data_IF_103161350127
#
_entry.id   IF_103161350127
#
_cell.length_a   1.000
_cell.length_b   1.000
_cell.length_c   1.000
_cell.angle_alpha   90.00
_cell.angle_beta   90.00
_cell.angle_gamma   90.00
#
_symmetry.space_group_name_H-M   'P 1'
#
loop_
_entity.id
_entity.type
_entity.pdbx_description
1 polymer ?
#
# COMPACT_ATOMS: atom_id res chain seq x y z
N UNK A 1 0.02 -15.44 -8.59
CA UNK A 1 -0.19 -14.33 -10.02
C UNK A 1 -2.06 -14.09 -9.57
N UNK A 2 -2.86 -15.21 -9.24
CA UNK A 2 -4.12 -14.61 -9.19
C UNK A 2 -4.72 -13.62 -7.83
N UNK A 3 -3.64 -13.89 -6.84
CA UNK A 3 -3.76 -12.55 -5.50
C UNK A 3 -3.35 -11.22 -6.45
N UNK A 4 -2.31 -10.97 -6.72
CA UNK A 4 -1.28 -9.55 -7.18
C UNK A 4 -2.90 -9.00 -8.01
N UNK A 5 -3.37 -9.77 -8.92
CA UNK A 5 -4.50 -8.60 -9.78
C UNK A 5 -5.50 -8.53 -8.83
N UNK A 6 -6.04 -9.34 -8.04
CA UNK A 6 -7.23 -9.30 -6.60
C UNK A 6 -6.79 -7.77 -6.32
N UNK A 7 -5.69 -7.88 -5.36
CA UNK A 7 -4.81 -6.66 -4.64
C UNK A 7 -5.18 -5.47 -5.57
N UNK A 8 -4.33 -5.82 -6.54
CA UNK A 8 -4.27 -4.33 -8.02
C UNK A 8 -5.46 -3.86 -7.92
N UNK A 9 -7.07 -4.60 -7.70
CA UNK A 9 -8.39 -3.83 -8.12
C UNK A 9 -8.86 -3.05 -7.06
N UNK A 10 -8.44 -4.01 -5.79
CA UNK A 10 -8.92 -3.41 -4.58
C UNK A 10 -8.28 -1.91 -4.75
N UNK A 11 -7.15 -2.38 -4.51
CA UNK A 11 -5.90 -0.86 -4.38
C UNK A 11 -6.25 0.05 -5.17
N UNK A 12 -6.89 0.18 -6.45
CA UNK A 12 -7.63 0.75 -7.61
C UNK A 12 -8.87 1.48 -6.87
N UNK A 13 -9.90 0.52 -6.35
CA UNK A 13 -11.27 1.11 -5.51
C UNK A 13 -10.85 2.19 -4.49
N UNK A 14 -9.73 1.42 -3.57
CA UNK A 14 -9.59 2.29 -2.31
C UNK A 14 -8.90 3.91 -3.30
N UNK A 15 -8.32 3.82 -4.16
CA UNK A 15 -7.42 5.10 -4.41
C UNK A 15 -8.57 5.80 -5.42
N UNK A 16 -9.75 5.38 -6.11
CA UNK A 16 -10.53 6.22 -6.41
C UNK A 16 -11.49 6.78 -5.37
N UNK A 17 -11.61 6.31 -4.22
CA UNK A 17 -12.76 6.65 -2.98
C UNK A 17 -11.76 7.44 -1.98
N UNK A 18 -10.77 7.36 -2.18
CA UNK A 18 -10.12 7.82 -0.77
C UNK A 18 -9.14 8.52 -1.36
N UNK A 19 -8.92 10.04 -1.44
CA UNK A 19 -7.82 10.82 -1.89
C UNK A 19 -6.70 10.65 -1.01
N UNK A 20 -6.85 10.72 0.32
CA UNK A 20 -5.88 10.53 1.03
C UNK A 20 -4.65 9.18 1.68
N UNK A 21 -5.51 8.00 0.71
CA UNK A 21 -4.54 6.71 0.96
C UNK A 21 -3.51 6.85 -0.39
N UNK A 22 -4.18 7.86 -1.60
CA UNK A 22 -3.26 8.05 -2.77
C UNK A 22 -2.06 8.26 -1.80
N UNK A 23 -1.97 9.24 -1.06
CA UNK A 23 -0.90 10.35 -0.19
C UNK A 23 0.13 9.47 0.95
N UNK A 24 -0.91 8.64 1.22
CA UNK A 24 0.05 7.38 2.40
C UNK A 24 -0.32 6.46 2.56
N UNK A 25 0.94 5.64 2.43
CA UNK A 25 0.82 4.01 2.64
C UNK A 25 0.62 3.37 3.38
N UNK A 26 0.32 3.95 5.00
CA UNK A 26 -0.86 3.52 6.45
C UNK A 26 -1.39 3.92 5.81
N UNK A 27 -2.49 4.67 5.48
CA UNK A 27 -3.77 5.03 5.19
C UNK A 27 -4.90 3.29 4.18
N UNK A 28 -3.78 3.65 3.07
CA UNK A 28 -3.91 2.74 2.17
C UNK A 28 -4.05 1.21 2.54
N UNK A 29 -2.53 1.06 3.53
CA UNK A 29 -2.72 -0.87 4.00
C UNK A 29 -3.64 -0.68 5.19
N UNK A 30 -4.19 0.95 5.56
CA UNK A 30 -5.31 0.26 6.95
C UNK A 30 -6.74 0.27 5.78
N UNK A 31 -6.75 0.73 5.04
CA UNK A 31 -7.95 0.49 4.24
C UNK A 31 -7.66 -0.56 3.39
N UNK A 32 -6.85 -1.45 3.46
CA UNK A 32 -6.92 -3.13 2.56
C UNK A 32 -7.15 -4.04 3.80
N UNK A 33 -6.23 -3.71 5.17
CA UNK A 33 -6.36 -4.31 6.03
C UNK A 33 -8.01 -4.47 6.54
N UNK A 34 -8.75 -3.26 6.52
CA UNK A 34 -9.98 -2.93 7.04
C UNK A 34 -11.19 -4.01 5.84
N UNK A 35 -10.83 -4.02 4.77
CA UNK A 35 -11.53 -5.16 3.45
C UNK A 35 -11.20 -6.47 3.62
N UNK A 36 -9.87 -6.56 4.04
CA UNK A 36 -9.37 -8.31 4.16
C UNK A 36 -10.12 -8.72 5.78
N UNK A 37 -10.07 -7.86 6.84
CA UNK A 37 -10.66 -7.92 7.97
C UNK A 37 -11.98 -8.52 7.99
N UNK A 38 -12.88 -7.38 6.90
CA UNK A 38 -14.35 -7.72 6.73
C UNK A 38 -14.65 -9.05 6.23
N UNK A 39 -13.64 -9.67 5.13
CA UNK A 39 -13.90 -10.44 4.38
C UNK A 39 -13.63 -12.09 5.25
N UNK A 40 -12.85 -11.52 6.11
CA UNK A 40 -12.43 -12.83 7.14
C UNK A 40 -12.72 -13.09 8.24
N UNK A 41 -13.64 -12.44 8.67
CA UNK A 41 -14.10 -11.75 10.24
C UNK A 41 -12.81 -11.89 11.01
N UNK A 42 -11.77 -11.43 10.85
CA UNK A 42 -10.86 -11.17 11.38
C UNK A 42 -11.26 -9.06 12.69
N UNK A 43 -11.08 -9.19 13.81
CA UNK A 43 -10.82 -8.30 14.21
C UNK A 43 -9.32 -7.28 14.36
N UNK A 44 -9.31 -6.32 13.91
CA UNK A 44 -7.95 -5.81 13.87
C UNK A 44 -7.55 -5.25 15.28
N UNK A 45 -8.91 -4.61 16.31
CA UNK A 45 -8.85 -4.25 17.69
C UNK A 45 -7.69 -4.66 17.84
N UNK A 46 -8.15 -6.48 18.22
CA UNK A 46 -7.62 -7.49 19.25
C UNK A 46 -6.25 -7.65 18.69
N UNK A 47 -5.31 -7.25 17.20
CA UNK A 47 -4.59 -8.17 16.88
C UNK A 47 -3.41 -7.36 16.90
N UNK A 48 -2.22 -8.30 18.27
CA UNK A 48 -1.68 -7.94 18.72
C UNK A 48 -0.09 -7.39 17.81
N UNK A 49 0.87 -6.29 17.96
CA UNK A 49 1.96 -5.98 17.44
C UNK A 49 2.76 -7.40 16.80
N UNK A 50 3.08 -8.05 17.91
CA UNK A 50 3.86 -9.32 16.88
C UNK A 50 2.81 -10.26 16.53
N UNK A 51 1.48 -10.62 16.72
CA UNK A 51 1.14 -11.14 15.63
C UNK A 51 0.74 -10.66 14.34
N UNK A 52 0.37 -9.59 14.31
CA UNK A 52 0.44 -8.76 12.91
C UNK A 52 1.68 -9.09 12.16
N UNK A 53 2.95 -8.23 12.86
CA UNK A 53 4.60 -8.76 11.51
C UNK A 53 4.43 -9.61 11.82
N UNK A 54 3.93 -10.92 12.62
CA UNK A 54 4.86 -12.19 12.09
C UNK A 54 3.89 -13.19 11.69
N UNK A 55 2.79 -13.09 11.09
CA UNK A 55 1.31 -13.69 11.12
C UNK A 55 0.16 -13.35 10.08
N UNK A 56 0.66 -12.15 9.69
CA UNK A 56 0.13 -11.41 8.33
C UNK A 56 -0.06 -12.39 7.40
N UNK A 57 0.73 -13.32 6.27
CA UNK A 57 0.07 -13.62 5.35
C UNK A 57 -0.70 -15.42 5.55
N UNK A 58 0.10 -15.48 6.76
CA UNK A 58 -0.81 -17.22 7.68
C UNK A 58 -2.45 -16.66 8.07
N UNK A 59 -2.59 -15.23 8.11
CA UNK A 59 -3.88 -14.51 8.16
C UNK A 59 -4.45 -14.24 6.61
N UNK A 60 -3.77 -14.78 5.77
CA UNK A 60 -4.25 -14.46 4.18
C UNK A 60 -4.32 -12.58 4.24
N UNK A 61 -3.50 -12.09 4.86
CA UNK A 61 -3.67 -10.84 4.70
C UNK A 61 -2.60 -10.27 3.24
N UNK A 62 -2.31 -9.53 2.47
CA UNK A 62 -1.61 -9.23 1.14
C UNK A 62 -0.64 -8.68 2.20
N UNK A 63 0.82 -9.18 2.25
CA UNK A 63 2.48 -8.56 2.56
C UNK A 63 2.23 -6.94 2.14
N UNK A 64 3.09 -6.27 2.93
CA UNK A 64 2.82 -4.49 2.61
C UNK A 64 3.67 -4.38 1.43
N UNK A 65 4.90 -5.33 0.74
CA UNK A 65 5.40 -4.86 -0.18
C UNK A 65 4.29 -5.08 -1.28
N UNK A 66 3.31 -6.06 -1.31
CA UNK A 66 2.67 -6.36 -2.35
C UNK A 66 1.50 -5.09 -2.81
N UNK A 67 1.15 -4.72 -1.71
CA UNK A 67 0.26 -3.20 -1.51
C UNK A 67 0.79 -2.13 -2.58
N UNK A 68 2.67 -2.16 -1.94
CA UNK A 68 3.12 -1.12 -2.23
C UNK A 68 3.16 -1.16 -4.00
N UNK A 69 3.62 -2.18 -4.54
CA UNK A 69 3.76 -2.71 -5.96
C UNK A 69 2.78 -2.33 -6.61
N UNK A 70 1.01 -3.13 -6.41
CA UNK A 70 -0.28 -2.69 -6.63
C UNK A 70 -0.18 -1.26 -6.64
N UNK A 71 -0.01 -0.33 -5.82
CA UNK A 71 -0.15 1.15 -5.92
C UNK A 71 0.49 1.54 -6.67
N UNK A 72 1.62 1.09 -7.06
CA UNK A 72 2.85 1.85 -8.24
C UNK A 72 2.58 1.60 -9.38
N UNK A 73 1.86 0.00 -9.37
CA UNK A 73 1.11 -0.33 -10.72
C UNK A 73 -0.11 0.16 -11.45
N UNK A 74 -0.52 1.05 -10.44
CA UNK A 74 -2.34 1.54 -10.73
C UNK A 74 -1.90 2.62 -10.89
N UNK A 75 -0.73 3.42 -10.00
CA UNK A 75 -0.71 4.63 -10.30
C UNK A 75 -0.21 5.11 -12.00
N UNK A 76 0.63 3.91 -12.19
CA UNK A 76 1.48 4.52 -13.54
C UNK A 76 0.47 4.15 -14.86
N UNK A 77 -0.82 3.15 -14.49
CA UNK A 77 -1.49 3.03 -15.17
C UNK A 77 -2.51 3.91 -15.45
N UNK A 78 -2.78 4.79 -14.45
CA UNK A 78 -4.13 5.37 -14.13
C UNK A 78 -3.34 6.81 -13.48
N UNK A 79 -3.02 7.09 -13.78
CA UNK A 79 -1.87 9.21 -13.87
C UNK A 79 -3.04 9.80 -12.69
N UNK A 80 -4.27 9.77 -13.08
CA UNK A 80 -5.41 10.58 -12.30
C UNK A 80 -5.44 10.16 -10.53
N UNK A 81 -4.89 9.03 -10.21
CA UNK A 81 -5.00 8.21 -8.91
C UNK A 81 -3.48 8.26 -8.74
N UNK A 82 -2.59 9.25 -8.98
CA UNK A 82 -1.25 9.30 -8.35
C UNK A 82 -1.25 10.37 -7.31
N UNK A 83 -0.22 10.65 -6.39
CA UNK A 83 -0.46 11.03 -5.00
C UNK A 83 0.17 12.63 -6.13
N UNK A 84 -1.00 13.76 -4.66
CA UNK A 84 -1.67 14.69 -5.31
C UNK A 84 -0.19 15.91 -4.74
N UNK A 85 -0.62 17.23 -4.97
CA UNK A 85 0.12 18.72 -4.78
C UNK A 85 1.59 18.12 -4.21
N UNK A 86 1.45 18.39 -2.81
CA UNK A 86 3.20 18.63 -2.27
C UNK A 86 3.63 17.25 -1.78
N UNK A 87 2.59 16.28 -1.96
CA UNK A 87 3.32 14.51 -1.41
C UNK A 87 3.96 14.25 -2.58
N UNK A 88 3.11 14.52 -3.58
CA UNK A 88 3.84 13.77 -4.97
C UNK A 88 5.23 14.32 -5.29
N UNK A 89 4.96 16.23 -4.97
CA UNK A 89 6.55 16.90 -5.03
C UNK A 89 7.58 16.00 -4.09
N UNK A 90 7.04 16.03 -2.99
CA UNK A 90 8.26 14.93 -1.75
C UNK A 90 8.88 14.12 -2.56
N UNK A 91 7.83 12.91 -2.82
CA UNK A 91 8.18 11.88 -2.99
C UNK A 91 9.18 11.30 -4.19
N UNK A 92 8.71 12.76 -5.12
CA UNK A 92 9.50 12.59 -6.74
C UNK A 92 11.32 13.23 -6.33
N UNK A 93 11.38 14.03 -4.77
CA UNK A 93 12.45 14.44 -4.36
C UNK A 93 13.33 13.69 -3.36
N UNK A 94 12.17 12.63 -3.02
CA UNK A 94 12.62 11.55 -1.92
C UNK A 94 13.65 10.44 -2.81
N UNK A 95 12.77 10.00 -4.22
CA UNK A 95 13.06 8.98 -4.99
C UNK A 95 14.25 9.22 -5.65
N UNK A 96 15.02 10.32 -5.90
CA UNK A 96 16.28 11.06 -6.37
C UNK A 96 17.37 10.94 -5.12
N UNK A 97 17.25 11.29 -3.89
CA UNK A 97 17.65 11.27 -3.28
C UNK A 97 18.41 9.88 -2.93
N UNK A 98 17.28 8.75 -2.36
CA UNK A 98 17.93 7.45 -2.71
C UNK A 98 18.18 6.85 -3.40
N UNK A 99 18.10 7.19 -4.76
CA UNK A 99 18.32 6.69 -6.07
C UNK A 99 20.14 6.98 -5.90
N UNK A 100 20.25 8.12 -5.43
CA UNK A 100 22.18 8.75 -5.16
C UNK A 100 22.15 7.87 -4.18
N UNK A 101 22.11 7.66 -3.01
CA UNK A 101 22.17 6.76 -1.80
C UNK A 101 22.20 5.64 -2.48
N UNK A 102 21.61 4.68 -2.85
CA UNK A 102 22.00 3.36 -3.27
C UNK A 102 22.76 3.31 -4.47
N UNK A 103 23.77 4.16 -4.88
CA UNK A 103 24.62 4.32 -6.01
C UNK A 103 25.84 4.21 -5.12
N UNK A 104 25.98 5.36 -3.40
CA UNK A 104 26.48 5.52 -2.72
C UNK A 104 27.35 4.22 -2.00
N UNK A 105 28.85 4.34 -1.58
CA UNK A 105 29.00 2.80 -0.68
C UNK A 105 28.50 3.07 1.03
N UNK A 106 28.33 2.53 1.51
CA UNK A 106 27.44 2.14 2.63
C UNK A 106 28.52 2.24 3.97
#
# INVERSE_FOLDING_TARGET
MRDLKTVSALVKQILEKNVEARNSDNILYLEVLRYYSSEKSIDLHHLSVPDFLMKLEQKGFPAFETVRRSRQKVQATYPELAATGAVGAFRARNEKVYREFARSKV
#
